data_IF_801671439446
#
_entry.id   IF_801671439446
#
_cell.length_a   1.000
_cell.length_b   1.000
_cell.length_c   1.000
_cell.angle_alpha   90.00
_cell.angle_beta   90.00
_cell.angle_gamma   90.00
#
_symmetry.space_group_name_H-M   'P 1'
#
loop_
_entity.id
_entity.type
_entity.pdbx_description
1 polymer ?
#
# COMPACT_ATOMS: atom_id res chain seq x y z
N UNK A 1 -40.46 11.52 -25.03
CA UNK A 1 -39.67 10.18 -24.60
C UNK A 1 -40.51 9.69 -24.02
N UNK A 2 -40.79 8.27 -23.98
CA UNK A 2 -41.33 7.05 -23.63
C UNK A 2 -41.20 6.57 -22.38
N UNK A 3 -41.98 6.56 -21.91
CA UNK A 3 -42.04 5.91 -20.36
C UNK A 3 -40.75 5.03 -20.47
N UNK A 4 -40.77 3.87 -20.67
CA UNK A 4 -39.84 2.95 -20.74
C UNK A 4 -38.37 3.31 -20.84
N UNK A 5 -38.13 4.85 -21.62
CA UNK A 5 -36.69 4.95 -21.62
C UNK A 5 -36.85 5.69 -20.70
N UNK A 6 -37.64 6.77 -19.98
CA UNK A 6 -37.53 6.72 -18.70
C UNK A 6 -37.06 6.54 -17.52
N UNK A 7 -37.76 5.06 -17.32
CA UNK A 7 -37.23 3.69 -16.35
C UNK A 7 -36.22 3.20 -16.76
N UNK A 8 -35.88 2.90 -17.60
CA UNK A 8 -34.49 2.59 -17.51
C UNK A 8 -33.35 3.50 -17.68
N UNK A 9 -33.22 4.59 -17.85
CA UNK A 9 -32.58 5.82 -17.18
C UNK A 9 -32.29 6.13 -15.38
N UNK A 10 -33.60 5.65 -14.67
CA UNK A 10 -33.66 6.25 -13.59
C UNK A 10 -32.95 4.67 -12.88
N UNK A 11 -33.19 3.59 -13.27
CA UNK A 11 -32.57 2.10 -13.08
C UNK A 11 -31.64 2.39 -13.40
N UNK A 12 -30.52 2.57 -14.41
CA UNK A 12 -29.06 2.91 -14.20
C UNK A 12 -28.27 4.01 -13.64
N UNK A 13 -29.26 5.01 -13.40
CA UNK A 13 -28.66 5.83 -12.31
C UNK A 13 -28.71 5.12 -10.87
N UNK A 14 -29.90 4.97 -10.42
CA UNK A 14 -29.94 4.13 -9.05
C UNK A 14 -28.56 2.84 -9.06
N UNK A 15 -28.43 2.07 -10.09
CA UNK A 15 -27.55 0.94 -10.17
C UNK A 15 -26.18 1.90 -9.99
N UNK A 16 -25.58 3.06 -10.86
CA UNK A 16 -24.64 3.64 -10.29
C UNK A 16 -23.81 3.97 -9.24
N UNK A 17 -25.41 4.70 -8.67
CA UNK A 17 -25.21 5.09 -7.22
C UNK A 17 -24.91 4.54 -6.35
N UNK A 18 -25.76 3.18 -6.39
CA UNK A 18 -25.18 2.11 -5.35
C UNK A 18 -24.09 1.69 -5.66
N UNK A 19 -23.37 1.33 -6.86
CA UNK A 19 -21.88 0.85 -7.03
C UNK A 19 -20.72 1.89 -6.51
N UNK A 20 -21.05 3.00 -6.75
CA UNK A 20 -20.06 4.52 -6.23
C UNK A 20 -20.18 4.34 -4.62
N UNK A 21 -21.56 4.42 -4.45
CA UNK A 21 -20.96 3.92 -2.85
C UNK A 21 -20.45 2.45 -1.99
N UNK A 22 -20.87 1.42 -3.21
CA UNK A 22 -20.71 0.11 -2.44
C UNK A 22 -18.78 0.59 -2.86
N UNK A 23 -18.62 0.90 -3.28
CA UNK A 23 -17.42 1.45 -3.75
C UNK A 23 -16.51 2.01 -2.55
N UNK A 24 -17.12 3.12 -2.58
CA UNK A 24 -16.65 4.21 -1.81
C UNK A 24 -16.58 3.57 -0.03
N UNK A 25 -17.98 3.06 0.36
CA UNK A 25 -18.04 2.28 1.69
C UNK A 25 -17.17 1.20 2.20
N UNK A 26 -16.65 0.19 1.00
CA UNK A 26 -15.88 -0.47 1.01
C UNK A 26 -14.70 -0.45 1.84
N UNK A 27 -14.93 -1.23 3.13
CA UNK A 27 -13.22 -1.55 3.51
C UNK A 27 -12.68 -2.60 3.35
N UNK A 28 -11.16 -2.27 3.10
CA UNK A 28 -10.00 -3.37 2.14
C UNK A 28 -10.41 -4.64 2.77
N UNK A 29 -10.84 -5.98 2.02
CA UNK A 29 -10.85 -7.03 2.22
C UNK A 29 -9.93 -7.60 1.31
N UNK A 30 -8.67 -8.07 1.97
CA UNK A 30 -7.52 -9.26 1.21
C UNK A 30 -7.15 -9.03 0.20
N UNK A 31 -8.62 -8.72 -1.46
CA UNK A 31 -7.98 -8.43 -2.11
C UNK A 31 -8.92 -7.65 -3.06
N UNK A 32 -10.12 -6.84 -2.77
CA UNK A 32 -10.22 -5.84 -3.06
C UNK A 32 -9.97 -4.35 -1.90
N UNK A 33 -9.01 -3.57 -2.71
CA UNK A 33 -8.74 -2.38 -2.06
C UNK A 33 -9.52 -1.54 -1.90
N UNK A 34 -9.93 -1.17 -0.16
CA UNK A 34 -11.06 0.12 -0.01
C UNK A 34 -10.51 1.34 -0.27
N UNK A 35 -11.26 2.43 -0.40
CA UNK A 35 -11.52 3.80 -0.68
C UNK A 35 -10.57 4.66 0.40
N UNK A 36 -11.40 4.28 1.68
CA UNK A 36 -10.64 5.11 3.18
C UNK A 36 -10.04 4.09 3.54
N UNK A 37 -8.93 4.88 4.32
CA UNK A 37 -7.97 4.65 5.02
C UNK A 37 -8.24 4.84 7.02
N UNK A 38 -8.90 5.90 6.60
CA UNK A 38 -9.60 5.93 8.58
C UNK A 38 -8.79 6.39 9.19
N UNK A 39 -8.40 6.51 10.62
CA UNK A 39 -7.23 6.75 11.27
C UNK A 39 -7.46 8.39 11.70
N UNK A 40 -6.45 8.94 12.75
CA UNK A 40 -6.34 10.23 13.15
C UNK A 40 -5.09 10.98 12.77
N UNK A 41 -5.22 11.54 11.77
CA UNK A 41 -4.64 12.24 11.35
C UNK A 41 -3.05 12.81 12.10
N UNK A 42 -1.97 12.48 11.73
CA UNK A 42 -1.11 12.70 13.35
C UNK A 42 0.22 12.98 12.39
N UNK A 43 1.13 13.88 12.98
CA UNK A 43 1.99 14.25 12.83
C UNK A 43 3.11 13.64 12.92
N UNK A 44 4.07 13.25 11.94
CA UNK A 44 5.35 12.46 12.37
C UNK A 44 5.94 13.01 13.92
N UNK A 45 6.40 11.18 13.92
CA UNK A 45 6.78 10.69 14.94
C UNK A 45 8.58 11.61 15.47
N UNK A 46 8.94 11.93 16.37
CA UNK A 46 10.22 12.52 16.00
C UNK A 46 11.34 11.18 16.05
N UNK A 47 10.47 9.96 16.79
CA UNK A 47 10.93 8.61 16.56
C UNK A 47 10.25 7.26 16.01
N UNK A 48 10.67 7.09 14.66
CA UNK A 48 9.59 5.96 13.83
C UNK A 48 9.84 4.95 14.30
N UNK A 49 10.68 4.32 14.85
CA UNK A 49 11.10 2.75 15.86
C UNK A 49 9.55 3.00 17.07
N UNK A 50 9.02 3.73 17.46
CA UNK A 50 7.96 3.68 18.45
C UNK A 50 6.83 2.80 17.56
N UNK A 51 7.27 3.33 15.84
CA UNK A 51 5.52 2.80 15.48
C UNK A 51 6.04 0.81 15.28
N UNK A 52 7.43 0.29 15.41
CA UNK A 52 7.71 -0.85 15.06
C UNK A 52 6.94 -1.93 16.09
N UNK A 53 6.74 -2.97 15.15
CA UNK A 53 5.24 -4.39 16.17
C UNK A 53 4.14 -3.89 16.24
N UNK A 54 3.40 -2.69 15.56
CA UNK A 54 2.30 -2.37 15.56
C UNK A 54 1.08 -3.53 14.69
N UNK A 55 1.83 -4.37 13.62
CA UNK A 55 1.12 -5.51 13.23
C UNK A 55 1.16 -5.03 11.77
N UNK A 56 -0.06 -5.18 11.27
CA UNK A 56 -0.10 -5.03 9.96
C UNK A 56 -0.45 -3.03 9.37
N UNK A 57 0.25 -2.63 8.85
CA UNK A 57 -0.17 -1.55 8.27
C UNK A 57 -1.45 -1.27 7.05
N UNK A 58 -1.68 -0.43 6.61
CA UNK A 58 -2.65 0.56 5.49
C UNK A 58 -1.52 1.81 4.82
N UNK A 59 -1.30 1.15 3.60
CA UNK A 59 -1.02 1.97 2.51
C UNK A 59 -2.56 3.01 1.71
N UNK A 60 -2.28 4.25 1.53
CA UNK A 60 -2.98 4.74 0.47
C UNK A 60 -2.35 5.67 -0.50
N UNK A 61 -2.32 5.15 -1.71
CA UNK A 61 -1.25 5.91 -2.31
C UNK A 61 -2.25 7.07 -3.13
N UNK A 62 -1.37 8.33 -3.46
CA UNK A 62 -2.31 9.15 -4.38
C UNK A 62 -3.19 8.51 -5.52
N UNK A 63 -3.91 9.50 -5.82
CA UNK A 63 -4.44 9.49 -7.51
C UNK A 63 -5.69 8.78 -7.29
N UNK A 64 -6.19 8.87 -8.71
CA UNK A 64 -7.72 8.63 -8.83
C UNK A 64 -7.87 7.44 -9.29
N UNK A 65 -8.84 6.66 -9.72
CA UNK A 65 -9.56 5.92 -8.33
C UNK A 65 -8.33 5.60 -6.89
N UNK A 66 -8.68 6.04 -5.74
CA UNK A 66 -7.94 5.73 -4.23
C UNK A 66 -7.85 4.40 -3.91
N UNK A 67 -6.94 4.08 -3.61
CA UNK A 67 -6.95 2.56 -3.54
C UNK A 67 -6.06 2.31 -1.98
N UNK A 68 -6.39 1.50 -1.32
CA UNK A 68 -6.49 1.37 0.22
C UNK A 68 -5.38 -0.07 0.25
N UNK A 69 -4.06 -0.73 0.57
CA UNK A 69 -3.83 -2.17 0.82
C UNK A 69 -3.36 -2.22 2.49
N UNK A 70 -3.28 -3.54 2.93
CA UNK A 70 -3.07 -3.95 4.15
C UNK A 70 -1.14 -4.16 3.44
N UNK A 71 0.09 -3.72 4.49
CA UNK A 71 1.03 -3.65 3.89
C UNK A 71 1.94 -3.91 5.26
N UNK A 72 3.01 -5.23 5.37
CA UNK A 72 4.14 -5.23 6.28
C UNK A 72 4.37 -3.97 5.47
N UNK A 73 5.69 -3.64 7.03
CA UNK A 73 6.46 -2.33 6.94
C UNK A 73 7.60 -2.80 7.74
N UNK A 74 8.97 -1.78 8.16
CA UNK A 74 9.76 -1.69 8.92
C UNK A 74 9.80 0.16 9.15
N UNK A 75 10.72 0.56 10.11
CA UNK A 75 11.28 1.99 10.37
C UNK A 75 12.32 2.06 10.10
N UNK A 76 12.93 3.41 9.74
CA UNK A 76 13.85 3.67 10.15
C UNK A 76 14.41 4.83 10.98
N UNK A 77 15.21 5.90 10.37
CA UNK A 77 15.00 6.71 11.86
C UNK A 77 14.54 8.46 10.48
N UNK A 78 14.31 8.02 9.62
CA UNK A 78 14.01 9.03 8.51
C UNK A 78 12.25 8.49 8.33
N UNK A 79 12.08 7.40 8.36
CA UNK A 79 10.52 7.19 7.99
C UNK A 79 10.24 5.37 8.26
N UNK A 80 9.05 5.28 7.11
CA UNK A 80 8.78 3.54 7.03
C UNK A 80 8.80 2.76 5.84
N UNK A 81 9.61 1.57 5.89
CA UNK A 81 9.59 0.78 4.78
C UNK A 81 8.66 0.33 4.62
N UNK A 82 8.47 0.07 3.40
CA UNK A 82 7.38 -1.15 2.53
C UNK A 82 8.10 -1.86 1.63
N UNK A 83 7.68 -3.26 1.28
CA UNK A 83 8.33 -3.88 0.21
C UNK A 83 7.96 -4.39 -0.45
N UNK A 84 7.50 -4.96 -1.84
CA UNK A 84 6.55 -5.89 -2.75
C UNK A 84 7.68 -6.54 -3.57
N UNK A 85 6.66 -7.60 -3.55
CA UNK A 85 7.42 -8.53 -4.68
C UNK A 85 7.34 -7.55 -6.31
N UNK A 86 8.43 -7.97 -7.11
CA UNK A 86 8.80 -7.83 -7.99
C UNK A 86 7.83 -7.86 -9.44
N UNK A 87 6.64 -8.48 -9.67
CA UNK A 87 5.47 -8.47 -9.78
C UNK A 87 4.75 -7.55 -10.51
N UNK A 88 4.83 -5.90 -10.27
CA UNK A 88 4.00 -5.20 -10.61
C UNK A 88 2.79 -4.70 -9.94
N UNK A 89 3.11 -4.96 -8.50
CA UNK A 89 1.76 -4.89 -7.89
C UNK A 89 1.44 -2.70 -7.95
N UNK A 90 0.15 -3.27 -8.06
CA UNK A 90 -0.62 -2.21 -8.25
C UNK A 90 -0.33 -0.85 -7.32
N UNK A 91 -0.28 -1.10 -6.39
CA UNK A 91 0.11 0.19 -5.05
C UNK A 91 1.32 0.62 -5.45
N UNK A 92 2.28 -0.14 -5.89
CA UNK A 92 3.67 -0.21 -6.03
C UNK A 92 3.82 1.09 -7.41
N UNK A 93 3.21 0.24 -8.23
CA UNK A 93 3.03 1.17 -9.69
C UNK A 93 2.84 2.73 -9.43
N UNK A 94 1.27 2.68 -8.53
CA UNK A 94 0.70 4.39 -7.94
C UNK A 94 1.79 4.83 -7.57
N UNK A 95 2.69 4.28 -6.57
CA UNK A 95 3.27 5.20 -5.38
C UNK A 95 4.41 5.95 -6.42
N UNK A 96 4.94 5.35 -7.72
CA UNK A 96 5.87 5.96 -8.53
C UNK A 96 4.85 6.93 -9.20
N UNK A 97 3.93 6.78 -9.55
CA UNK A 97 3.54 7.91 -10.42
C UNK A 97 2.76 9.18 -9.35
N UNK A 98 1.78 8.57 -7.88
CA UNK A 98 1.59 9.67 -7.41
C UNK A 98 1.98 9.51 -6.16
N UNK A 99 3.16 9.40 -5.62
CA UNK A 99 4.35 9.23 -4.49
C UNK A 99 3.41 9.82 -3.34
N UNK A 100 2.64 10.62 -3.40
CA UNK A 100 2.46 11.78 -2.06
C UNK A 100 0.84 10.56 -1.66
N UNK A 101 1.09 10.20 -0.68
CA UNK A 101 -0.29 9.48 0.06
C UNK A 101 -0.02 9.31 1.69
N UNK A 102 -0.53 8.24 2.21
CA UNK A 102 -0.95 7.85 3.84
C UNK A 102 -0.82 6.44 4.17
N UNK A 103 0.08 6.91 5.30
CA UNK A 103 0.43 5.09 5.60
C UNK A 103 -0.79 5.03 7.41
N UNK A 104 -0.99 4.51 7.51
CA UNK A 104 -2.17 4.06 8.53
C UNK A 104 -1.45 2.81 9.57
N UNK A 105 -1.30 3.04 10.85
CA UNK A 105 -0.34 2.05 11.67
C UNK A 105 -1.22 2.10 12.90
N UNK A 106 -2.26 1.51 13.49
CA UNK A 106 -2.81 0.89 14.27
C UNK A 106 -4.33 2.22 14.00
N UNK A 107 -4.57 2.82 14.90
CA UNK A 107 -5.40 4.44 14.72
C UNK A 107 -4.88 5.52 14.24
N UNK A 108 -3.43 5.36 14.12
CA UNK A 108 -2.46 7.15 13.67
C UNK A 108 -2.51 6.49 12.16
N UNK A 109 -2.78 7.94 11.65
CA UNK A 109 -2.12 8.01 9.92
C UNK A 109 -1.34 9.42 9.63
N UNK A 110 -0.23 9.19 9.17
CA UNK A 110 0.48 9.61 8.33
C UNK A 110 0.80 10.03 6.80
N UNK A 111 0.92 11.43 6.71
CA UNK A 111 0.79 12.04 5.49
C UNK A 111 2.22 12.25 4.86
N UNK A 112 2.75 11.00 3.85
CA UNK A 112 4.22 11.10 3.44
C UNK A 112 4.44 10.94 2.01
N UNK A 113 5.15 10.60 1.78
CA UNK A 113 5.91 10.64 0.26
C UNK A 113 6.44 9.80 -0.15
N UNK A 114 6.20 8.72 -0.44
CA UNK A 114 6.90 7.65 -1.42
C UNK A 114 8.29 7.74 -2.34
N UNK A 115 9.26 7.46 -1.54
CA UNK A 115 10.32 7.00 -3.04
C UNK A 115 10.70 5.52 -2.78
N UNK A 116 10.87 5.66 -4.45
CA UNK A 116 11.39 3.71 -4.11
C UNK A 116 13.06 3.87 -4.50
N UNK A 117 13.90 2.79 -3.85
CA UNK A 117 14.88 2.33 -3.51
C UNK A 117 15.44 1.45 -4.60
N UNK A 118 16.42 2.03 -5.46
CA UNK A 118 16.75 1.21 -6.90
C UNK A 118 18.25 0.53 -6.50
N UNK A 119 18.56 -0.38 -7.32
CA UNK A 119 20.05 -1.25 -7.46
C UNK A 119 20.04 -1.81 -6.16
N UNK A 120 21.69 -1.79 -5.76
CA UNK A 120 21.51 -2.30 -4.41
C UNK A 120 21.58 -1.24 -2.56
N UNK A 121 21.14 -0.39 -3.40
CA UNK A 121 20.93 0.69 -1.74
C UNK A 121 19.10 -0.22 -1.29
N UNK A 122 18.76 -1.12 -2.06
CA UNK A 122 17.62 -1.23 -1.71
C UNK A 122 17.97 -2.16 -0.19
N UNK A 123 19.42 -2.99 -0.61
CA UNK A 123 19.23 -4.26 0.71
C UNK A 123 19.18 -4.26 2.00
N UNK A 124 20.04 -3.17 2.39
CA UNK A 124 19.89 -2.61 4.11
C UNK A 124 18.74 -2.61 4.20
N UNK A 125 17.55 -1.56 3.64
CA UNK A 125 15.94 -1.58 3.94
C UNK A 125 15.58 -2.55 3.83
N UNK A 126 15.61 -4.13 2.87
CA UNK A 126 14.71 -5.28 3.06
C UNK A 126 16.02 -6.10 4.03
N UNK A 127 16.94 -5.85 4.53
CA UNK A 127 17.19 -6.24 5.83
C UNK A 127 16.45 -6.26 7.08
N UNK A 128 16.32 -4.77 7.08
CA UNK A 128 15.68 -4.46 8.34
C UNK A 128 14.41 -4.87 8.02
N UNK A 129 13.73 -4.72 6.93
CA UNK A 129 12.12 -5.23 6.69
C UNK A 129 12.26 -6.67 7.17
N UNK A 130 12.78 -7.60 6.36
CA UNK A 130 13.03 -9.03 7.03
C UNK A 130 13.34 -9.30 7.89
N UNK A 131 13.77 -8.66 8.80
CA UNK A 131 14.06 -8.55 10.21
C UNK A 131 12.77 -8.47 10.76
N UNK A 132 12.14 -7.18 11.19
CA UNK A 132 10.69 -6.71 11.37
C UNK A 132 9.53 -7.95 10.71
N UNK A 133 9.73 -8.49 9.44
CA UNK A 133 9.11 -9.02 9.31
C UNK A 133 9.16 -10.78 9.70
N UNK A 134 9.87 -11.54 9.69
CA UNK A 134 10.56 -12.65 10.06
C UNK A 134 11.06 -13.28 8.77
N UNK A 135 11.40 -12.13 7.48
CA UNK A 135 11.13 -12.57 6.29
C UNK A 135 12.76 -12.91 5.96
N UNK A 136 13.42 -14.22 5.85
CA UNK A 136 15.01 -14.31 5.43
C UNK A 136 14.95 -13.83 4.11
N UNK A 137 16.22 -12.82 3.88
CA UNK A 137 17.08 -12.62 2.59
C UNK A 137 16.63 -13.39 1.31
N UNK A 138 17.21 -14.42 2.13
CA UNK A 138 17.50 -15.79 0.38
C UNK A 138 18.50 -15.61 -0.19
N UNK A 139 19.35 -15.36 0.01
CA UNK A 139 20.35 -15.22 -1.05
C UNK A 139 20.95 -16.26 -1.44
N UNK A 140 20.98 -17.66 -1.08
CA UNK A 140 21.06 -18.72 -1.10
C UNK A 140 19.87 -19.56 -2.13
N UNK A 141 18.94 -19.01 -2.48
CA UNK A 141 18.22 -19.84 -3.05
C UNK A 141 18.58 -20.04 -4.30
N UNK A 142 18.20 -21.66 -4.52
CA UNK A 142 18.41 -22.33 -5.55
C UNK A 142 17.22 -22.57 -6.60
N UNK A 143 16.27 -22.62 -6.07
CA UNK A 143 15.53 -22.96 -7.02
C UNK A 143 15.03 -22.00 -8.52
N UNK A 144 14.46 -21.90 -9.29
CA UNK A 144 13.77 -21.37 -10.35
C UNK A 144 13.02 -19.86 -10.07
N UNK A 145 13.66 -18.91 -10.08
CA UNK A 145 12.90 -17.79 -10.12
C UNK A 145 11.39 -17.04 -10.69
N UNK A 146 10.59 -17.93 -10.10
CA UNK A 146 8.78 -17.62 -10.73
C UNK A 146 8.42 -16.21 -10.07
N UNK A 147 8.53 -15.15 -11.29
CA UNK A 147 7.82 -14.04 -10.54
C UNK A 147 6.32 -13.60 -9.86
N UNK A 148 6.08 -13.51 -9.32
CA UNK A 148 4.54 -13.44 -8.31
C UNK A 148 4.65 -14.07 -7.23
N UNK A 149 5.49 -15.68 -7.41
CA UNK A 149 5.28 -16.28 -6.85
C UNK A 149 6.05 -17.41 -5.92
N UNK A 150 7.35 -16.88 -5.95
CA UNK A 150 8.96 -17.66 -5.13
C UNK A 150 9.68 -16.60 -4.92
N UNK A 151 10.03 -16.01 -5.48
CA UNK A 151 10.65 -14.14 -4.90
C UNK A 151 11.69 -14.48 -3.99
N UNK A 152 13.13 -14.65 -4.00
CA UNK A 152 13.58 -14.18 -2.27
C UNK A 152 13.43 -13.01 -2.05
N UNK A 153 13.80 -12.06 -0.97
CA UNK A 153 13.25 -11.29 -0.30
C UNK A 153 14.35 -10.00 -1.17
N UNK A 154 15.50 -10.34 -0.99
CA UNK A 154 16.38 -9.86 -1.44
C UNK A 154 16.24 -9.28 -3.36
N UNK A 155 15.15 -9.29 -3.84
CA UNK A 155 15.06 -9.14 -5.33
C UNK A 155 13.51 -8.48 -5.59
N UNK A 156 13.16 -8.43 -3.87
CA UNK A 156 11.85 -7.13 -4.16
C UNK A 156 12.15 -5.71 -4.31
N UNK A 157 10.98 -5.17 -4.99
CA UNK A 157 11.00 -3.82 -4.95
C UNK A 157 10.80 -3.20 -3.27
N UNK A 158 11.70 -1.94 -3.17
CA UNK A 158 11.31 -1.11 -2.01
C UNK A 158 10.48 -0.04 -2.01
N UNK A 159 10.05 0.95 -1.24
CA UNK A 159 9.82 2.08 -1.05
C UNK A 159 10.01 2.49 0.49
N UNK A 160 10.67 3.72 0.68
CA UNK A 160 10.81 4.51 1.54
C UNK A 160 9.36 5.59 1.76
N UNK A 161 9.07 6.02 2.35
CA UNK A 161 7.76 6.60 3.19
C UNK A 161 8.54 7.63 4.39
N UNK A 162 8.56 9.07 3.53
CA UNK A 162 9.02 10.12 4.60
C UNK A 162 8.19 10.65 4.81
N UNK A 163 8.05 11.92 5.45
CA UNK A 163 7.05 13.12 5.65
C UNK A 163 7.00 13.75 4.43
N UNK A 164 5.93 14.20 4.25
CA UNK A 164 5.45 15.61 3.32
C UNK A 164 4.91 16.51 4.00
#
# INVERSE_FOLDING_TARGET
MTNKLKFAGIGLGVVLVIAATTYVFMTPYNRIAGVRIGGDLTAPPADWSSLDGRGIGQVKTGGFPPFVVHILYSTDDEGIITATRPDGGYWAKRARIEPNGWIKLGDETFALKAREVFGDERLPYLESYGGANRMPMRYDFDEEIIRGQNEPLHTWEVFHWTPR
#
